data_IF_491081981655
#
_entry.id   IF_491081981655
#
_cell.length_a   1.000
_cell.length_b   1.000
_cell.length_c   1.000
_cell.angle_alpha   90.00
_cell.angle_beta   90.00
_cell.angle_gamma   90.00
#
_symmetry.space_group_name_H-M   'P 1'
#
loop_
_entity.id
_entity.type
_entity.pdbx_description
1 polymer ?
#
# COMPACT_ATOMS: atom_id res chain seq x y z
N UNK A 1 4.07 -5.60 18.09
CA UNK A 1 3.12 -5.74 17.08
C UNK A 1 1.66 -5.02 17.80
N UNK A 2 1.13 -3.65 17.19
CA UNK A 2 -0.49 -3.18 17.31
C UNK A 2 -1.18 -4.14 16.86
N UNK A 3 -2.44 -4.96 17.83
CA UNK A 3 -3.14 -5.53 16.91
C UNK A 3 -4.17 -4.86 17.44
N UNK A 4 -4.83 -4.41 15.65
CA UNK A 4 -6.31 -3.54 16.26
C UNK A 4 -7.06 -4.12 15.84
N UNK A 5 -8.18 -3.98 17.10
CA UNK A 5 -9.18 -4.72 16.73
C UNK A 5 -9.82 -3.53 15.68
N UNK A 6 -10.38 -4.00 14.43
CA UNK A 6 -10.69 -3.53 13.86
C UNK A 6 -12.36 -2.92 14.66
N UNK A 7 -12.61 -1.03 14.16
CA UNK A 7 -13.48 -0.86 14.45
C UNK A 7 -14.72 -1.85 13.54
N UNK A 8 -15.19 -2.20 13.78
CA UNK A 8 -16.22 -3.25 13.17
C UNK A 8 -17.14 -2.14 12.12
N UNK A 9 -16.85 -1.87 11.12
CA UNK A 9 -17.46 -1.24 10.03
C UNK A 9 -17.85 -2.77 9.70
N UNK A 10 -18.91 -3.50 9.84
CA UNK A 10 -19.48 -4.75 9.30
C UNK A 10 -19.02 -5.25 7.96
N UNK A 11 -18.38 -6.82 8.22
CA UNK A 11 -17.73 -6.90 6.82
C UNK A 11 -18.17 -6.47 5.32
N UNK A 12 -17.62 -5.80 5.37
CA UNK A 12 -17.63 -4.43 4.01
C UNK A 12 -17.24 -5.85 2.75
N UNK A 13 -17.85 -6.43 1.73
CA UNK A 13 -17.21 -7.37 0.78
C UNK A 13 -17.18 -6.09 -0.02
N UNK A 14 -15.77 -5.68 -0.40
CA UNK A 14 -15.16 -4.77 -1.82
C UNK A 14 -15.81 -5.39 -2.90
N UNK A 15 -16.72 -4.89 -3.70
CA UNK A 15 -17.13 -4.84 -4.59
C UNK A 15 -16.01 -4.61 -6.26
N UNK A 16 -16.14 -6.06 -7.24
CA UNK A 16 -15.04 -5.73 -8.42
C UNK A 16 -15.03 -3.87 -8.76
N UNK A 17 -13.89 -3.79 -8.72
CA UNK A 17 -13.64 -1.36 -9.20
C UNK A 17 -13.72 -0.80 -8.53
N UNK A 18 -14.47 -1.35 -6.98
CA UNK A 18 -14.41 -0.44 -6.25
C UNK A 18 -13.28 0.18 -5.87
N UNK A 19 -13.66 1.65 -5.49
CA UNK A 19 -12.29 2.07 -4.41
C UNK A 19 -13.11 2.61 -3.28
N UNK A 20 -12.74 2.29 -2.16
CA UNK A 20 -12.70 2.65 -0.18
C UNK A 20 -11.61 3.68 0.12
N UNK A 21 -12.53 4.55 0.32
CA UNK A 21 -11.72 5.51 1.08
C UNK A 21 -11.74 4.97 2.55
N UNK A 22 -9.88 5.02 3.31
CA UNK A 22 -10.04 4.31 4.38
C UNK A 22 -9.68 5.77 5.38
N UNK A 23 -10.43 6.06 6.41
CA UNK A 23 -9.75 7.07 7.23
C UNK A 23 -8.55 6.67 8.15
N UNK A 24 -7.57 7.26 8.08
CA UNK A 24 -6.26 7.05 8.99
C UNK A 24 -6.16 7.70 9.95
N UNK A 25 -6.29 9.37 9.27
CA UNK A 25 -5.84 10.96 10.54
C UNK A 25 -7.24 10.73 11.57
N UNK A 26 -7.40 10.55 13.07
CA UNK A 26 -8.18 10.74 13.92
C UNK A 26 -8.59 9.61 14.04
N UNK A 27 -7.84 7.99 13.57
CA UNK A 27 -8.26 6.47 13.80
C UNK A 27 -7.91 6.32 15.30
N UNK A 28 -9.15 5.59 15.71
CA UNK A 28 -8.79 5.53 16.89
C UNK A 28 -8.36 4.04 17.01
N UNK A 29 -7.32 4.04 17.95
CA UNK A 29 -6.54 2.27 18.05
C UNK A 29 -6.45 2.27 19.20
N UNK A 30 -5.99 0.58 19.23
CA UNK A 30 -6.09 0.53 20.93
C UNK A 30 -4.88 -0.37 21.01
N UNK A 31 -3.61 -0.36 21.84
CA UNK A 31 -2.34 -1.05 21.72
C UNK A 31 -3.00 -2.34 22.72
N UNK A 32 -1.59 -3.37 22.04
CA UNK A 32 -1.59 -4.41 23.15
C UNK A 32 -2.29 -4.30 24.58
N UNK A 33 -1.57 -3.25 25.33
CA UNK A 33 -1.67 -3.51 26.50
C UNK A 33 -2.71 -2.54 26.81
N UNK A 34 -3.76 -2.35 26.02
CA UNK A 34 -5.31 -1.90 26.30
C UNK A 34 -5.18 0.05 26.03
N UNK A 35 -3.49 0.68 25.46
CA UNK A 35 -3.68 1.75 25.34
C UNK A 35 -4.24 2.80 24.75
N UNK A 36 -5.19 3.10 24.60
CA UNK A 36 -5.72 4.11 23.19
C UNK A 36 -4.78 5.15 22.69
N UNK A 37 -4.73 4.98 21.61
CA UNK A 37 -4.11 5.72 20.36
C UNK A 37 -4.57 6.07 19.73
N UNK A 38 -4.34 7.04 19.08
CA UNK A 38 -4.88 8.03 18.01
C UNK A 38 -4.44 8.31 16.68
N UNK A 39 -4.21 8.16 15.50
CA UNK A 39 -3.13 8.78 14.60
C UNK A 39 -3.54 10.24 14.47
N UNK A 40 -2.17 10.97 14.84
CA UNK A 40 -2.56 12.23 14.93
C UNK A 40 -2.42 13.17 13.60
N UNK A 41 -3.08 14.38 13.44
CA UNK A 41 -3.38 15.54 12.25
C UNK A 41 -1.77 15.57 11.53
N UNK A 42 -0.75 15.43 12.17
CA UNK A 42 0.81 15.43 11.65
C UNK A 42 0.83 14.02 10.92
N UNK A 43 0.34 13.57 10.82
CA UNK A 43 1.40 11.85 10.23
C UNK A 43 0.66 12.22 8.69
N UNK A 44 1.92 12.29 8.39
CA UNK A 44 2.30 12.52 7.01
C UNK A 44 1.68 10.96 5.86
N UNK A 45 2.33 9.61 6.86
CA UNK A 45 2.40 8.50 6.22
C UNK A 45 2.33 7.32 6.91
N UNK A 46 1.13 6.37 6.51
CA UNK A 46 1.06 5.23 7.52
C UNK A 46 1.83 3.74 7.05
N UNK A 47 2.20 2.80 7.91
CA UNK A 47 2.61 1.83 7.63
C UNK A 47 1.37 0.68 7.66
N UNK A 48 0.81 0.25 7.13
CA UNK A 48 -0.27 -0.62 7.06
C UNK A 48 -0.27 -1.89 6.61
N UNK A 49 -1.11 -2.79 7.22
CA UNK A 49 -0.48 -4.15 6.66
C UNK A 49 -2.04 -4.32 5.74
N UNK A 50 -2.23 -4.67 4.46
CA UNK A 50 -3.46 -5.07 4.19
C UNK A 50 -3.59 -6.53 3.73
N UNK A 51 -4.90 -7.20 3.82
CA UNK A 51 -4.65 -8.91 3.66
C UNK A 51 -6.46 -8.70 2.75
N UNK A 52 -5.49 -9.23 1.50
CA UNK A 52 -7.20 -9.69 0.83
C UNK A 52 -7.73 -11.43 1.41
N UNK A 53 -9.10 -11.11 1.53
CA UNK A 53 -9.86 -12.59 2.06
C UNK A 53 -10.44 -13.09 1.03
N UNK A 54 -10.06 -14.33 0.48
CA UNK A 54 -10.97 -15.03 -0.08
C UNK A 54 -11.86 -14.06 -1.21
N UNK A 55 -10.87 -13.55 -2.06
CA UNK A 55 -10.77 -12.93 -3.86
C UNK A 55 -11.95 -13.91 -4.61
N UNK A 56 -12.64 -13.22 -5.38
CA UNK A 56 -14.00 -14.40 -6.29
C UNK A 56 -13.06 -14.64 -7.65
N UNK A 57 -11.73 -13.88 -7.55
CA UNK A 57 -11.10 -14.20 -8.96
C UNK A 57 -9.53 -14.10 -8.65
N UNK A 58 -8.37 -14.33 -9.92
CA UNK A 58 -7.69 -13.59 -9.92
C UNK A 58 -7.33 -11.83 -10.31
N UNK A 59 -6.47 -11.84 -9.08
CA UNK A 59 -6.66 -9.79 -9.62
C UNK A 59 -5.59 -9.00 -8.59
N UNK A 60 -5.63 -7.85 -7.94
CA UNK A 60 -4.88 -7.49 -7.53
C UNK A 60 -5.33 -6.11 -6.39
N UNK A 61 -5.03 -5.59 -5.28
CA UNK A 61 -5.10 -4.78 -4.77
C UNK A 61 -4.66 -3.26 -4.77
N UNK A 62 -5.07 -1.92 -5.21
CA UNK A 62 -4.01 -0.76 -5.22
C UNK A 62 -3.99 -0.12 -4.06
N UNK A 63 -3.38 0.64 -3.72
CA UNK A 63 -3.17 1.21 -1.99
C UNK A 63 -2.40 2.56 -2.22
N UNK A 64 -3.28 4.29 -2.66
CA UNK A 64 -2.48 5.20 -2.82
C UNK A 64 -3.31 6.34 -1.60
N UNK A 65 -2.44 7.66 -1.93
CA UNK A 65 -3.05 8.89 -1.04
C UNK A 65 -4.39 8.97 -1.73
N UNK A 66 -5.79 9.25 -1.03
CA UNK A 66 -6.85 9.79 -1.45
C UNK A 66 -6.30 11.03 -2.15
N UNK A 67 -7.25 11.72 -3.11
CA UNK A 67 -7.14 13.22 -3.47
C UNK A 67 -6.05 12.93 -4.60
N UNK A 68 -5.92 12.21 -5.03
CA UNK A 68 -4.69 12.07 -6.31
C UNK A 68 -5.06 10.98 -7.14
N UNK A 69 -4.97 10.64 -8.59
CA UNK A 69 -4.94 9.55 -9.63
C UNK A 69 -4.38 8.50 -9.06
N UNK A 70 -5.09 7.38 -8.98
CA UNK A 70 -4.93 6.22 -8.94
C UNK A 70 -3.97 5.62 -9.48
N UNK A 71 -2.00 5.44 -9.44
CA UNK A 71 -1.35 4.59 -9.88
C UNK A 71 -1.84 3.20 -10.34
N UNK A 72 -1.21 3.03 -11.23
CA UNK A 72 -1.20 1.52 -12.24
C UNK A 72 0.26 1.00 -11.44
N UNK A 73 0.18 0.48 -10.72
CA UNK A 73 0.87 -0.41 -9.80
C UNK A 73 -0.43 -1.08 -8.74
N UNK A 74 0.15 -2.26 -8.50
CA UNK A 74 -0.50 -3.20 -7.90
C UNK A 74 0.61 -3.45 -6.26
N UNK A 75 -0.26 -3.46 -5.09
CA UNK A 75 0.70 -3.48 -3.88
C UNK A 75 0.34 -5.05 -2.96
N UNK A 76 -0.63 -5.54 -3.94
CA UNK A 76 -1.40 -7.07 -3.56
C UNK A 76 -1.58 -7.87 -4.28
N UNK A 77 -1.11 -8.93 -4.80
CA UNK A 77 -1.99 -9.52 -6.36
C UNK A 77 -2.05 -11.14 -5.73
N UNK A 78 -3.68 -11.21 -6.04
CA UNK A 78 -3.85 -13.22 -4.91
C UNK A 78 -4.44 -13.70 -6.61
N UNK A 79 -4.95 -14.51 -6.12
CA UNK A 79 -5.77 -15.38 -6.88
C UNK A 79 -7.37 -16.22 -6.14
N UNK A 80 -8.14 -16.35 -6.42
CA UNK A 80 -9.61 -16.88 -6.45
C UNK A 80 -9.47 -17.66 -4.99
N UNK A 81 -10.11 -17.20 -3.86
CA UNK A 81 -10.03 -18.20 -2.10
C UNK A 81 -8.93 -18.04 -1.76
N UNK A 82 -7.73 -17.44 -2.49
CA UNK A 82 -6.61 -16.97 -1.22
C UNK A 82 -6.97 -15.66 -0.25
N UNK A 83 -5.82 -16.27 0.91
CA UNK A 83 -5.25 -15.04 2.07
C UNK A 83 -4.38 -14.82 2.12
N UNK A 84 -3.94 -13.52 1.48
CA UNK A 84 -3.13 -12.93 1.18
C UNK A 84 -2.60 -11.71 1.93
N UNK A 85 -2.02 -10.86 2.80
CA UNK A 85 -1.25 -10.29 3.53
C UNK A 85 0.19 -9.80 2.86
N UNK A 86 -0.04 -7.93 2.75
CA UNK A 86 1.16 -7.98 2.45
C UNK A 86 1.37 -6.21 3.52
N UNK A 87 2.61 -5.99 3.85
CA UNK A 87 2.65 -4.57 4.34
C UNK A 87 3.18 -3.43 3.23
N UNK A 88 2.40 -2.16 3.39
CA UNK A 88 2.39 -1.35 2.80
C UNK A 88 2.72 0.23 3.22
N UNK A 89 3.69 0.96 2.89
CA UNK A 89 3.84 2.23 3.64
C UNK A 89 3.50 3.12 2.24
N UNK A 90 2.17 3.56 2.96
CA UNK A 90 1.21 4.61 2.46
C UNK A 90 1.14 6.01 2.77
N UNK A 91 1.54 7.11 2.10
CA UNK A 91 1.67 8.47 2.10
C UNK A 91 0.04 8.68 2.29
N UNK A 92 -0.35 9.55 3.42
CA UNK A 92 -2.12 9.60 3.53
C UNK A 92 -2.28 11.26 2.52
N UNK A 93 -3.25 11.03 2.12
CA UNK A 93 -3.88 11.93 1.42
C UNK A 93 -3.70 13.07 2.12
N UNK A 94 -4.10 14.53 1.22
CA UNK A 94 -4.68 16.13 2.27
C UNK A 94 -5.66 15.68 3.01
N UNK A 95 -7.05 15.04 2.99
CA UNK A 95 -8.38 14.81 3.41
C UNK A 95 -8.06 13.05 4.22
N UNK A 96 -6.88 12.85 4.85
CA UNK A 96 -7.12 12.08 6.11
C UNK A 96 -6.70 10.71 5.84
N UNK A 97 -7.35 10.44 4.61
CA UNK A 97 -7.28 9.38 4.13
C UNK A 97 -6.13 8.69 3.25
N UNK A 98 -6.54 7.14 3.12
CA UNK A 98 -5.88 6.03 2.17
C UNK A 98 -6.89 5.43 1.65
N UNK A 99 -6.33 5.54 0.08
CA UNK A 99 -7.50 4.85 -0.96
C UNK A 99 -7.18 3.25 -1.14
N UNK A 100 -8.16 2.94 -1.10
CA UNK A 100 -7.98 1.31 -1.95
C UNK A 100 -8.75 0.50 -3.06
N UNK A 101 -8.21 0.62 -3.83
CA UNK A 101 -8.67 -0.26 -5.23
C UNK A 101 -8.59 -1.66 -5.23
N UNK A 102 -9.58 -2.85 -5.74
CA UNK A 102 -9.59 -4.08 -5.66
C UNK A 102 -10.23 -4.38 -7.41
N UNK A 103 -9.32 -5.18 -7.49
CA UNK A 103 -9.84 -5.50 -8.98
C UNK A 103 -10.86 -6.76 -9.40
N UNK A 104 -11.30 -7.58 -8.57
CA UNK A 104 -12.08 -8.49 -8.24
C UNK A 104 -12.88 -8.42 -6.59
N UNK A 105 -13.84 -8.64 -6.52
CA UNK A 105 -14.64 -8.55 -5.61
C UNK A 105 -13.78 -9.47 -4.36
N UNK A 106 -13.72 -9.23 -2.96
CA UNK A 106 -13.12 -9.40 -1.80
C UNK A 106 -13.23 -9.22 -0.54
N UNK A 107 -13.09 -9.90 0.35
CA UNK A 107 -12.96 -9.15 2.03
C UNK A 107 -11.52 -8.69 2.03
N UNK A 108 -11.41 -6.89 2.76
CA UNK A 108 -10.43 -7.05 3.35
C UNK A 108 -10.12 -6.99 4.61
N UNK A 109 -8.96 -7.28 5.19
CA UNK A 109 -8.10 -6.71 7.14
C UNK A 109 -7.38 -5.53 6.51
N UNK A 110 -7.44 -4.55 7.15
CA UNK A 110 -6.22 -3.46 7.17
C UNK A 110 -6.33 -3.12 8.71
N UNK A 111 -4.63 -3.59 9.17
CA UNK A 111 -4.15 -3.14 10.12
C UNK A 111 -3.42 -2.00 10.12
N UNK A 112 -2.98 -1.16 11.13
CA UNK A 112 -1.94 -0.22 10.89
C UNK A 112 -0.78 -0.62 12.17
N UNK A 113 0.08 -0.95 11.66
CA UNK A 113 1.40 -1.14 11.94
C UNK A 113 1.85 0.04 12.88
N UNK A 114 1.84 1.39 12.74
CA UNK A 114 2.69 2.61 12.68
C UNK A 114 2.00 3.80 11.79
N UNK A 115 2.86 5.02 12.42
CA UNK A 115 2.60 6.16 11.17
C UNK A 115 4.24 6.77 11.14
N UNK A 116 4.23 8.00 10.10
CA UNK A 116 5.33 8.74 9.87
C UNK A 116 4.86 10.36 10.23
N UNK A 117 5.37 11.28 11.11
CA UNK A 117 5.39 12.31 10.85
C UNK A 117 6.62 13.52 10.27
N UNK A 118 5.96 14.55 9.73
CA UNK A 118 6.72 15.43 9.15
C UNK A 118 7.30 14.81 7.52
N UNK A 119 8.91 14.76 7.68
CA UNK A 119 9.77 14.79 6.52
C UNK A 119 10.28 13.13 6.54
N UNK A 120 9.63 12.22 7.88
CA UNK A 120 10.07 10.86 7.88
C UNK A 120 9.99 9.61 7.06
N UNK A 121 9.11 9.99 6.21
CA UNK A 121 8.77 8.84 4.83
C UNK A 121 8.25 10.18 3.80
N UNK A 122 9.18 9.81 2.17
CA UNK A 122 8.74 11.34 1.53
C UNK A 122 8.21 10.40 0.93
N UNK A 123 7.10 10.09 0.38
CA UNK A 123 6.19 9.31 -1.03
C UNK A 123 6.45 9.85 -2.16
N UNK A 124 6.37 8.66 -3.12
CA UNK A 124 6.62 8.81 -4.57
C UNK A 124 5.34 8.05 -5.33
N UNK A 125 5.58 8.37 -6.43
CA UNK A 125 4.52 7.46 -7.72
C UNK A 125 5.20 6.41 -7.78
N UNK A 126 5.23 5.38 -7.60
CA UNK A 126 5.52 4.10 -7.57
C UNK A 126 6.39 4.23 -9.67
N UNK A 127 8.15 3.47 -9.18
CA UNK A 127 9.13 3.97 -9.93
C UNK A 127 9.05 2.26 -10.41
N UNK A 128 8.82 1.96 -11.67
CA UNK A 128 10.14 0.96 -11.89
C UNK A 128 11.45 1.13 -11.95
N UNK A 129 11.71 0.44 -11.17
CA UNK A 129 13.32 0.11 -11.53
C UNK A 129 13.87 -0.89 -12.56
N UNK A 130 13.33 -2.01 -12.30
CA UNK A 130 13.43 -3.28 -13.41
C UNK A 130 12.21 -4.04 -13.26
N UNK A 131 12.28 -4.31 -15.18
CA UNK A 131 11.31 -5.75 -14.76
C UNK A 131 12.83 -7.21 -16.16
N UNK A 132 12.34 -7.89 -14.73
CA UNK A 132 12.96 -8.87 -15.81
C UNK A 132 12.50 -9.75 -16.37
N UNK A 133 11.08 -9.57 -16.92
CA UNK A 133 10.65 -10.45 -18.37
C UNK A 133 10.95 -9.28 -19.39
N UNK A 134 12.03 -8.39 -19.29
CA UNK A 134 12.13 -7.57 -20.50
C UNK A 134 13.88 -7.90 -20.96
N UNK A 135 14.39 -8.64 -20.14
CA UNK A 135 15.74 -8.70 -19.98
C UNK A 135 15.79 -10.60 -19.97
N UNK A 136 15.96 -10.71 -18.79
CA UNK A 136 16.18 -12.63 -18.33
C UNK A 136 15.59 -12.74 -17.02
N UNK A 137 15.09 -13.98 -16.98
CA UNK A 137 14.58 -14.52 -15.20
C UNK A 137 15.69 -14.82 -14.48
N UNK A 138 15.47 -14.08 -13.50
CA UNK A 138 16.08 -14.38 -12.33
C UNK A 138 16.60 -16.21 -11.95
N UNK A 139 17.46 -16.64 -12.03
CA UNK A 139 17.77 -18.29 -11.62
C UNK A 139 18.02 -18.50 -9.72
N UNK A 140 17.79 -19.45 -9.53
CA UNK A 140 17.67 -19.42 -7.87
C UNK A 140 19.77 -19.32 -7.34
N UNK A 141 20.07 -18.84 -8.70
CA UNK A 141 21.73 -18.94 -7.93
C UNK A 141 22.31 -17.48 -8.52
N UNK A 142 21.30 -16.85 -8.81
CA UNK A 142 21.98 -15.52 -9.13
C UNK A 142 21.65 -14.07 -9.00
N UNK A 143 22.28 -13.81 -8.42
CA UNK A 143 21.68 -12.29 -7.43
C UNK A 143 21.83 -10.98 -8.30
N UNK A 144 20.24 -10.14 -7.80
CA UNK A 144 20.41 -9.44 -9.00
C UNK A 144 20.56 -7.46 -8.56
N UNK A 145 21.36 -7.39 -8.48
CA UNK A 145 21.59 -5.61 -7.98
C UNK A 145 21.19 -5.03 -7.88
N UNK A 146 20.00 -3.78 -7.95
CA UNK A 146 19.70 -2.50 -8.40
C UNK A 146 20.04 -1.53 -7.70
N UNK A 147 20.75 -0.28 -8.00
CA UNK A 147 20.58 0.65 -8.15
C UNK A 147 19.74 1.44 -7.86
N UNK A 148 18.89 2.40 -6.68
CA UNK A 148 18.00 2.69 -6.23
C UNK A 148 18.04 4.57 -6.21
N UNK A 149 19.51 4.94 -5.84
CA UNK A 149 19.64 6.33 -6.39
C UNK A 149 20.54 7.06 -7.36
N UNK A 150 20.18 7.85 -7.85
CA UNK A 150 21.18 8.73 -8.99
C UNK A 150 20.81 7.63 -10.73
N UNK A 151 19.31 7.18 -10.12
CA UNK A 151 18.96 6.75 -12.10
C UNK A 151 17.77 7.24 -12.68
N UNK A 152 17.54 7.16 -13.44
CA UNK A 152 16.43 7.53 -14.51
C UNK A 152 15.48 5.99 -14.46
N UNK A 153 14.25 5.96 -14.01
CA UNK A 153 13.17 4.82 -13.45
C UNK A 153 12.24 5.53 -14.17
N UNK A 154 11.29 4.32 -14.54
CA UNK A 154 10.32 4.95 -15.40
C UNK A 154 8.67 4.67 -14.57
N UNK A 155 7.86 5.15 -14.97
CA UNK A 155 6.65 4.53 -14.47
C UNK A 155 5.70 4.38 -14.54
N UNK A 156 4.88 3.54 -14.22
CA UNK A 156 3.88 2.81 -14.74
C UNK A 156 3.07 3.20 -16.23
N UNK A 157 2.89 4.23 -16.23
CA UNK A 157 2.43 4.87 -17.88
C UNK A 157 3.94 5.10 -18.95
N UNK A 158 4.56 4.98 -18.55
CA UNK A 158 6.09 5.29 -19.31
C UNK A 158 7.44 6.14 -19.35
N UNK A 159 6.14 7.35 -18.43
CA UNK A 159 7.30 8.69 -18.19
C UNK A 159 8.22 8.18 -17.42
N UNK A 160 9.20 9.12 -17.73
CA UNK A 160 10.54 8.63 -17.12
C UNK A 160 11.07 9.72 -15.96
N UNK A 161 11.01 9.35 -14.95
CA UNK A 161 11.70 10.31 -13.97
C UNK A 161 12.95 10.17 -13.13
N UNK A 162 13.95 10.97 -12.57
CA UNK A 162 15.29 10.82 -11.96
C UNK A 162 15.05 10.51 -10.73
N UNK A 163 15.60 9.31 -9.97
CA UNK A 163 15.22 9.34 -8.64
C UNK A 163 16.65 9.72 -8.17
N UNK A 164 16.34 10.89 -7.17
CA UNK A 164 17.94 11.55 -6.43
C UNK A 164 18.99 11.04 -5.87
N UNK A 165 20.14 11.67 -5.81
CA UNK A 165 21.14 10.99 -5.28
C UNK A 165 21.06 10.70 -3.86
N UNK A 166 20.80 11.57 -3.26
CA UNK A 166 20.60 12.06 -1.84
C UNK A 166 19.02 11.38 -1.00
N UNK A 167 18.92 10.59 -1.18
CA UNK A 167 17.82 9.55 -0.88
C UNK A 167 18.23 8.02 0.11
#
# INVERSE_FOLDING_TARGET
VVVIEPLSIGAIRFAAGQVIELPVIGTALTAPNGDALVVPTTATAASINVTGVTPGGSGFITVWPCGVERPLASNLNYVAGDVVPNGVLAPIGSNGKVCLYSLVDTDLVVDVAGWFEGDAFVGATPLRLRDTRETSRVTSTQELVLQVADIDASTADGSATRVPADV
#
